data_IF_251946710782
#
_entry.id   IF_251946710782
#
_cell.length_a   1.000
_cell.length_b   1.000
_cell.length_c   1.000
_cell.angle_alpha   90.00
_cell.angle_beta   90.00
_cell.angle_gamma   90.00
#
_symmetry.space_group_name_H-M   'P 1'
#
loop_
_entity.id
_entity.type
_entity.pdbx_description
1 polymer ?
#
# COMPACT_ATOMS: atom_id res chain seq x y z
N UNK A 1 -32.50 -5.76 17.20
CA UNK A 1 -31.74 -7.46 17.73
C UNK A 1 -30.06 -6.63 18.16
N UNK A 2 -29.65 -6.72 18.91
CA UNK A 2 -28.39 -6.18 19.09
C UNK A 2 -27.22 -6.87 18.53
N UNK A 3 -26.54 -6.44 17.41
CA UNK A 3 -25.28 -6.75 17.34
C UNK A 3 -24.02 -7.06 17.83
N UNK A 4 -23.53 -8.23 17.67
CA UNK A 4 -22.18 -8.18 18.55
C UNK A 4 -20.79 -7.76 18.21
N UNK A 5 -19.83 -6.73 18.41
CA UNK A 5 -19.04 -6.57 17.98
C UNK A 5 -18.16 -7.56 18.22
N UNK A 6 -17.23 -7.59 17.00
CA UNK A 6 -15.81 -8.47 16.59
C UNK A 6 -14.82 -7.64 16.77
N UNK A 7 -14.37 -6.20 16.49
CA UNK A 7 -13.30 -6.21 16.71
C UNK A 7 -13.06 -5.80 18.43
N UNK A 8 -11.46 -5.49 18.44
CA UNK A 8 -10.95 -5.65 19.76
C UNK A 8 -9.96 -4.31 19.33
N UNK A 9 -9.26 -3.29 20.34
CA UNK A 9 -8.39 -2.81 20.06
C UNK A 9 -8.90 -1.53 18.90
N UNK A 10 -9.96 -1.15 18.73
CA UNK A 10 -10.29 -0.12 17.98
C UNK A 10 -9.52 1.25 18.17
N UNK A 11 -9.03 2.14 17.65
CA UNK A 11 -7.99 3.24 17.89
C UNK A 11 -8.11 3.97 16.33
N UNK A 12 -8.25 5.15 16.54
CA UNK A 12 -8.27 6.53 15.48
C UNK A 12 -6.98 6.14 14.86
N UNK A 13 -7.06 5.96 13.34
CA UNK A 13 -6.14 6.51 12.49
C UNK A 13 -5.72 8.23 12.80
N UNK A 14 -4.56 8.48 12.80
CA UNK A 14 -4.03 9.57 12.78
C UNK A 14 -2.69 9.90 11.87
N UNK A 15 -2.42 11.18 11.42
CA UNK A 15 -1.36 11.63 10.29
C UNK A 15 -1.61 10.70 9.19
N UNK A 16 -2.47 10.33 8.90
CA UNK A 16 -2.49 9.50 7.85
C UNK A 16 -2.17 10.69 6.73
N UNK A 17 -2.44 11.79 6.57
CA UNK A 17 -2.08 12.93 5.64
C UNK A 17 -0.13 13.02 5.36
N UNK A 18 0.26 13.22 6.20
CA UNK A 18 1.23 13.20 6.80
C UNK A 18 1.84 11.72 5.92
N UNK A 19 1.60 11.03 6.59
CA UNK A 19 2.38 9.31 5.79
C UNK A 19 2.29 9.10 4.71
N UNK A 20 0.79 9.43 3.98
CA UNK A 20 0.61 9.12 3.03
C UNK A 20 1.30 10.20 1.79
N UNK A 21 1.15 11.60 1.84
CA UNK A 21 1.95 12.02 1.17
C UNK A 21 3.60 11.55 1.22
N UNK A 22 4.46 11.28 2.01
CA UNK A 22 5.65 10.83 1.50
C UNK A 22 5.88 9.91 0.64
N UNK A 23 4.41 9.02 0.18
CA UNK A 23 4.42 7.99 -0.75
C UNK A 23 4.48 8.22 -1.81
N UNK A 24 5.22 8.15 -3.13
CA UNK A 24 5.54 8.46 -4.43
C UNK A 24 4.15 7.12 -5.06
N UNK A 25 3.59 8.19 -5.73
CA UNK A 25 2.86 7.39 -6.92
C UNK A 25 3.72 7.20 -8.35
N UNK A 26 3.58 6.17 -8.83
CA UNK A 26 4.39 5.51 -10.12
C UNK A 26 3.50 4.85 -10.56
N UNK A 27 4.08 5.35 -12.12
CA UNK A 27 3.96 4.41 -13.59
C UNK A 27 4.76 3.39 -13.70
N UNK A 28 4.27 1.98 -14.00
CA UNK A 28 5.29 1.00 -14.01
C UNK A 28 5.03 0.26 -15.21
N UNK A 29 5.77 -0.68 -15.80
CA UNK A 29 5.89 -2.26 -16.29
C UNK A 29 6.22 -3.02 -16.17
N UNK A 30 5.92 -4.35 -16.15
CA UNK A 30 6.19 -5.25 -15.41
C UNK A 30 7.74 -5.59 -16.02
N UNK A 31 8.71 -5.71 -15.73
CA UNK A 31 10.15 -6.48 -15.96
C UNK A 31 10.21 -7.85 -15.40
N UNK A 32 10.04 -8.77 -15.67
CA UNK A 32 10.07 -10.16 -14.72
C UNK A 32 11.10 -10.82 -15.42
N UNK A 33 12.40 -10.83 -15.41
CA UNK A 33 13.02 -11.36 -16.03
C UNK A 33 13.05 -13.59 -15.64
N UNK A 34 12.90 -13.63 -16.97
CA UNK A 34 12.95 -15.23 -16.76
C UNK A 34 14.37 -15.94 -17.16
N UNK A 35 15.27 -15.00 -16.13
CA UNK A 35 16.49 -15.78 -16.19
C UNK A 35 17.06 -16.95 -14.90
N UNK A 36 17.84 -17.33 -15.22
CA UNK A 36 18.28 -18.37 -13.80
C UNK A 36 18.32 -17.64 -12.56
N UNK A 37 18.18 -16.56 -12.50
CA UNK A 37 18.25 -15.65 -11.26
C UNK A 37 16.84 -16.07 -10.78
N UNK A 38 15.68 -15.80 -11.14
CA UNK A 38 14.84 -16.17 -11.08
C UNK A 38 14.13 -17.51 -10.75
N UNK A 39 15.15 -18.67 -11.07
CA UNK A 39 14.68 -20.21 -11.08
C UNK A 39 15.63 -20.41 -9.29
N UNK A 40 16.70 -19.71 -9.57
CA UNK A 40 17.01 -19.88 -8.20
C UNK A 40 16.44 -19.00 -6.67
N UNK A 41 15.74 -18.22 -7.07
CA UNK A 41 14.69 -17.39 -6.36
C UNK A 41 13.41 -18.38 -6.24
N UNK A 42 13.26 -18.73 -6.70
CA UNK A 42 11.74 -20.23 -6.66
C UNK A 42 12.31 -21.22 -5.96
N UNK A 43 13.55 -22.06 -6.31
CA UNK A 43 13.72 -22.99 -5.56
C UNK A 43 14.33 -22.56 -4.11
N UNK A 44 14.84 -21.38 -3.68
CA UNK A 44 14.96 -20.84 -2.59
C UNK A 44 13.85 -20.80 -1.78
N UNK A 45 12.64 -21.01 -2.21
CA UNK A 45 11.15 -21.22 -1.38
C UNK A 45 11.17 -22.53 -0.95
N UNK A 46 9.43 -22.27 0.15
CA UNK A 46 9.42 -23.32 0.70
C UNK A 46 8.68 -24.17 -0.49
N UNK A 47 8.94 -25.42 -0.92
CA UNK A 47 8.21 -26.08 -2.02
C UNK A 47 6.72 -25.67 -1.80
N UNK A 48 5.94 -25.56 -0.83
CA UNK A 48 4.18 -25.39 -0.98
C UNK A 48 4.23 -24.04 -1.91
N UNK A 49 5.09 -22.88 -1.95
CA UNK A 49 5.16 -21.74 -2.02
C UNK A 49 5.29 -22.03 -3.94
N UNK A 50 6.44 -22.94 -4.37
CA UNK A 50 7.07 -22.74 -5.54
C UNK A 50 6.19 -22.56 -7.22
N UNK A 51 5.42 -23.54 -6.40
CA UNK A 51 4.17 -23.70 -7.55
C UNK A 51 3.46 -21.89 -7.91
N UNK A 52 2.57 -21.95 -7.13
CA UNK A 52 1.97 -20.65 -6.63
C UNK A 52 2.43 -19.49 -6.92
N UNK A 53 3.82 -19.18 -7.00
CA UNK A 53 5.05 -18.37 -7.08
C UNK A 53 5.00 -18.29 -8.58
N UNK A 54 5.99 -19.41 -9.06
CA UNK A 54 5.69 -19.40 -10.76
C UNK A 54 4.78 -18.75 -11.35
N UNK A 55 3.18 -19.49 -11.14
CA UNK A 55 2.61 -19.33 -11.80
C UNK A 55 2.18 -17.98 -12.18
N UNK A 56 2.07 -17.14 -10.70
CA UNK A 56 2.62 -16.12 -10.44
C UNK A 56 2.76 -15.30 -11.36
N UNK A 57 4.56 -15.07 -11.22
CA UNK A 57 5.24 -14.51 -12.16
C UNK A 57 4.65 -14.79 -13.52
N UNK A 58 4.81 -16.09 -14.38
CA UNK A 58 4.30 -15.95 -15.60
C UNK A 58 2.96 -15.48 -15.80
N UNK A 59 1.98 -15.57 -14.56
CA UNK A 59 1.27 -14.16 -15.34
C UNK A 59 1.39 -12.58 -15.51
N UNK A 60 2.31 -12.64 -13.91
CA UNK A 60 2.99 -10.93 -14.59
C UNK A 60 3.49 -10.76 -15.82
N UNK A 61 4.48 -11.97 -15.99
CA UNK A 61 5.58 -11.59 -17.19
C UNK A 61 4.72 -11.17 -18.75
N UNK A 62 3.14 -12.02 -18.95
CA UNK A 62 2.32 -11.38 -19.64
C UNK A 62 1.99 -10.31 -19.46
N UNK A 63 2.19 -9.59 -18.53
CA UNK A 63 0.75 -7.60 -18.56
C UNK A 63 2.25 -7.33 -19.09
N UNK A 64 1.74 -6.45 -20.35
CA UNK A 64 2.34 -5.07 -21.49
C UNK A 64 1.73 -3.73 -20.91
N UNK A 65 0.63 -4.25 -20.53
CA UNK A 65 0.04 -2.99 -20.27
C UNK A 65 0.58 -1.87 -18.96
N UNK A 66 1.03 -0.57 -19.19
CA UNK A 66 1.13 -0.01 -17.98
C UNK A 66 0.56 0.21 -16.88
N UNK A 67 0.78 -0.19 -15.48
CA UNK A 67 0.13 0.36 -14.18
C UNK A 67 0.36 0.63 -13.68
N UNK A 68 -0.33 1.72 -12.51
CA UNK A 68 -0.29 2.60 -11.43
C UNK A 68 0.13 1.75 -10.10
N UNK A 69 0.82 2.72 -9.44
CA UNK A 69 0.83 1.69 -7.82
C UNK A 69 1.74 2.75 -7.54
N UNK A 70 2.78 1.86 -5.98
CA UNK A 70 3.20 2.93 -5.16
C UNK A 70 4.23 1.63 -4.84
N UNK A 71 5.76 1.94 -4.50
CA UNK A 71 6.91 1.75 -4.55
C UNK A 71 6.74 0.70 -2.72
N UNK A 72 6.90 -0.43 -2.73
CA UNK A 72 6.32 -1.20 -1.60
C UNK A 72 7.53 -0.96 -0.58
N UNK A 73 8.64 -0.47 -0.86
CA UNK A 73 9.79 0.12 0.31
C UNK A 73 9.28 1.12 0.93
N UNK A 74 8.88 1.87 -0.04
CA UNK A 74 8.33 3.72 0.33
C UNK A 74 6.94 3.29 1.61
N UNK A 75 6.33 2.19 1.15
CA UNK A 75 4.77 2.06 1.75
C UNK A 75 5.71 1.68 3.13
N UNK A 76 6.42 0.29 3.23
CA UNK A 76 7.53 -0.40 4.52
C UNK A 76 7.43 0.89 5.38
N UNK A 77 8.34 1.98 4.71
CA UNK A 77 8.97 3.07 6.04
C UNK A 77 8.14 3.78 6.59
N UNK A 78 6.96 3.41 6.08
CA UNK A 78 5.24 4.29 6.74
C UNK A 78 4.06 3.38 7.56
N UNK A 79 3.81 2.12 6.93
CA UNK A 79 2.93 1.36 6.65
C UNK A 79 3.51 0.24 7.07
N UNK A 80 4.90 -0.42 7.53
CA UNK A 80 4.94 -2.06 7.23
C UNK A 80 4.01 -2.90 7.76
N UNK A 81 2.74 -3.22 8.04
CA UNK A 81 1.99 -3.52 8.49
C UNK A 81 1.11 -3.91 7.16
N UNK A 82 1.15 -3.24 6.05
CA UNK A 82 0.54 -2.98 4.89
C UNK A 82 1.74 -4.11 3.56
N UNK A 83 2.54 -4.28 4.01
CA UNK A 83 3.90 -4.96 3.41
C UNK A 83 4.10 -6.02 3.71
N UNK A 84 3.97 -7.50 2.86
CA UNK A 84 4.20 -8.55 2.60
C UNK A 84 5.16 -8.72 1.84
N UNK A 85 6.24 -9.84 2.31
CA UNK A 85 6.82 -11.13 1.36
C UNK A 85 6.00 -11.76 0.45
N UNK A 86 5.64 -11.77 -0.83
CA UNK A 86 5.46 -13.20 -1.15
C UNK A 86 6.39 -13.63 -2.13
N UNK A 87 6.80 -14.91 -2.08
CA UNK A 87 7.26 -15.09 -3.47
C UNK A 87 8.59 -14.48 -3.51
N UNK A 88 9.08 -14.03 -2.78
CA UNK A 88 10.67 -13.28 -2.80
C UNK A 88 10.52 -11.83 -3.13
N UNK A 89 9.35 -11.52 -3.32
CA UNK A 89 9.02 -9.91 -3.28
C UNK A 89 8.20 -9.33 -2.46
N UNK A 90 8.23 -8.06 -2.12
CA UNK A 90 7.42 -7.16 -1.65
C UNK A 90 6.18 -6.91 -2.19
N UNK A 91 5.23 -6.70 -1.80
CA UNK A 91 3.61 -6.73 -2.16
C UNK A 91 3.32 -5.91 -0.96
N UNK A 92 2.13 -4.96 -1.32
CA UNK A 92 1.35 -3.75 -0.64
C UNK A 92 -0.14 -4.62 -0.62
N UNK A 93 -0.31 -3.99 0.30
CA UNK A 93 -1.74 -4.24 0.49
C UNK A 93 -2.26 -3.11 -0.15
N UNK A 94 -3.15 -3.24 -0.83
CA UNK A 94 -3.92 -1.89 -1.35
C UNK A 94 -5.16 -1.66 -0.54
N UNK A 95 -5.65 -2.62 -0.10
CA UNK A 95 -7.17 -2.49 0.52
C UNK A 95 -6.91 -1.85 2.07
N UNK A 96 -5.91 -2.15 2.66
CA UNK A 96 -5.33 -1.53 3.67
C UNK A 96 -5.36 -0.24 3.83
N UNK A 97 -4.98 0.57 2.73
CA UNK A 97 -4.29 1.72 2.14
C UNK A 97 -6.31 2.92 2.59
N UNK A 98 -7.01 1.54 2.02
CA UNK A 98 -8.45 2.69 1.95
C UNK A 98 -8.57 3.44 3.44
N UNK A 99 -8.62 2.46 4.20
CA UNK A 99 -9.12 3.43 5.36
C UNK A 99 -8.08 4.85 5.71
N UNK A 100 -6.93 4.62 5.70
CA UNK A 100 -5.79 5.55 5.93
C UNK A 100 -6.37 6.89 4.44
N UNK A 101 -6.58 6.60 3.27
CA UNK A 101 -7.23 7.58 3.03
C UNK A 101 -7.89 8.09 2.73
N UNK A 102 -9.00 7.80 3.57
CA UNK A 102 -10.01 7.84 4.28
C UNK A 102 -9.69 9.06 4.78
N UNK A 103 -9.14 8.61 6.16
CA UNK A 103 -8.63 9.40 6.90
C UNK A 103 -7.59 10.85 6.77
N UNK A 104 -7.04 10.54 5.75
CA UNK A 104 -6.30 11.74 5.37
C UNK A 104 -7.24 12.46 4.78
N UNK A 105 -7.99 12.50 3.80
CA UNK A 105 -9.18 13.05 3.50
C UNK A 105 -9.92 14.11 4.90
N UNK A 106 -10.06 13.45 5.19
CA UNK A 106 -10.44 14.03 6.67
C UNK A 106 -9.64 14.74 7.20
N UNK A 107 -8.46 14.77 7.66
CA UNK A 107 -7.47 15.74 7.78
C UNK A 107 -7.08 16.75 7.65
N UNK A 108 -7.01 17.12 5.84
CA UNK A 108 -7.00 17.90 4.81
C UNK A 108 -7.79 18.78 5.12
N UNK A 109 -9.53 17.93 5.03
CA UNK A 109 -10.46 18.90 5.10
C UNK A 109 -10.60 19.46 6.39
N UNK A 110 -9.63 19.38 7.37
CA UNK A 110 -10.04 19.54 8.78
C UNK A 110 -8.78 21.00 8.44
N UNK A 111 -7.11 20.64 8.15
CA UNK A 111 -6.57 21.30 7.85
C UNK A 111 -7.46 22.82 6.70
N UNK A 112 -8.27 23.07 5.67
CA UNK A 112 -8.50 24.29 4.97
C UNK A 112 -9.22 24.11 6.16
N UNK A 113 -10.26 23.82 6.95
CA UNK A 113 -11.12 24.97 7.69
C UNK A 113 -10.63 25.51 8.75
N UNK A 114 -9.02 25.00 9.18
CA UNK A 114 -8.46 26.05 10.33
C UNK A 114 -7.76 27.11 9.54
N UNK A 115 -7.89 26.56 7.92
CA UNK A 115 -7.12 27.99 7.56
C UNK A 115 -8.17 28.81 6.91
N UNK A 116 -9.32 28.18 7.10
CA UNK A 116 -10.39 29.55 6.31
C UNK A 116 -10.73 30.25 7.79
N UNK A 117 -10.45 29.99 8.54
CA UNK A 117 -11.04 30.70 10.14
C UNK A 117 -9.90 31.17 10.22
N UNK A 118 -8.83 30.96 10.62
CA UNK A 118 -7.33 31.92 11.24
C UNK A 118 -7.32 33.15 10.24
N UNK A 119 -7.78 32.57 8.28
CA UNK A 119 -7.69 33.89 7.68
C UNK A 119 -9.18 35.22 7.95
N UNK A 120 -9.87 34.28 8.40
CA UNK A 120 -11.19 34.82 8.88
C UNK A 120 -11.12 36.39 9.85
N UNK A 121 -10.08 35.57 11.37
CA UNK A 121 -9.88 36.14 12.38
C UNK A 121 -8.76 37.21 11.74
N UNK A 122 -7.72 37.28 10.98
CA UNK A 122 -6.99 38.41 10.24
C UNK A 122 -7.57 39.53 9.39
N UNK A 123 -8.85 39.08 9.15
CA UNK A 123 -9.83 40.22 8.15
C UNK A 123 -10.24 41.20 9.58
N UNK A 124 -10.61 41.25 10.48
CA UNK A 124 -11.30 41.87 11.58
C UNK A 124 -9.79 42.43 12.93
#
# INVERSE_FOLDING_TARGET
>A
MATIDIKTNVLPLQKSLDKLITINSISYNYDIPMSEEHNALIQSLPVSDQQNCSAKFNKLAQIQSERLGVIAQDVQTVFPELVSNKCGYLQVDYVGLIPIMIEAIKELKQEINDLKTSNLDKAY
#
